data_IF_354623218940
#
_entry.id   IF_354623218940
#
_cell.length_a   1.000
_cell.length_b   1.000
_cell.length_c   1.000
_cell.angle_alpha   90.00
_cell.angle_beta   90.00
_cell.angle_gamma   90.00
#
_symmetry.space_group_name_H-M   'P 1'
#
loop_
_entity.id
_entity.type
_entity.pdbx_description
1 polymer ?
#
# COMPACT_ATOMS: atom_id res chain seq x y z
N UNK A 1 5.10 -21.57 -11.12
CA UNK A 1 4.95 -20.43 -10.91
C UNK A 1 4.66 -20.30 -9.72
N UNK A 2 5.17 -19.54 -8.80
CA UNK A 2 4.18 -19.36 -7.30
C UNK A 2 3.25 -17.83 -7.16
N UNK A 3 2.39 -18.45 -7.83
CA UNK A 3 1.48 -16.83 -7.51
C UNK A 3 2.09 -16.15 -5.95
N UNK A 4 2.17 -14.86 -6.61
CA UNK A 4 2.35 -13.92 -5.14
C UNK A 4 1.06 -13.24 -5.22
N UNK A 5 0.79 -13.30 -3.88
CA UNK A 5 -0.63 -12.64 -2.93
C UNK A 5 -0.20 -11.31 -2.05
N UNK A 6 -1.17 -10.69 -2.80
CA UNK A 6 -1.29 -8.82 -2.11
C UNK A 6 -2.12 -8.74 -1.33
N UNK A 7 -2.40 -8.64 0.15
CA UNK A 7 -3.82 -8.17 0.74
C UNK A 7 -3.85 -7.01 0.67
N UNK A 8 -4.30 -5.79 0.73
CA UNK A 8 -4.98 -4.42 0.99
C UNK A 8 -5.85 -3.79 1.36
N UNK A 9 -5.70 -3.12 2.35
CA UNK A 9 -6.48 -3.11 3.16
C UNK A 9 -7.36 -1.55 3.25
N UNK A 10 -8.62 -1.94 3.30
CA UNK A 10 -9.22 -0.90 2.71
C UNK A 10 -10.25 -0.30 4.35
N UNK A 11 -9.73 0.58 5.30
CA UNK A 11 -10.74 1.14 6.37
C UNK A 11 -11.41 2.32 5.73
N UNK A 12 -12.92 2.70 6.09
CA UNK A 12 -13.78 3.74 6.22
C UNK A 12 -12.66 4.79 6.03
N UNK A 13 -12.98 5.19 5.23
CA UNK A 13 -12.36 6.90 4.90
C UNK A 13 -11.23 6.40 3.73
N UNK A 14 -10.94 5.05 3.36
CA UNK A 14 -9.85 4.89 1.99
C UNK A 14 -9.68 5.99 0.72
N UNK A 15 -8.68 6.27 0.26
CA UNK A 15 -8.98 6.98 -0.55
C UNK A 15 -8.70 6.03 -1.81
N UNK A 16 -9.78 6.65 -2.09
CA UNK A 16 -10.30 6.15 -3.60
C UNK A 16 -9.36 5.82 -4.56
N UNK A 17 -8.65 7.29 -5.14
CA UNK A 17 -7.58 6.82 -6.33
C UNK A 17 -6.75 6.20 -6.05
N UNK A 18 -6.13 5.79 -4.74
CA UNK A 18 -5.00 5.14 -4.24
C UNK A 18 -5.04 4.11 -4.55
N UNK A 19 -6.29 3.57 -3.64
CA UNK A 19 -5.99 2.15 -3.83
C UNK A 19 -7.01 1.36 -4.87
N UNK A 20 -8.25 1.35 -5.62
CA UNK A 20 -8.48 1.17 -6.43
C UNK A 20 -7.39 1.23 -7.76
N UNK A 21 -6.66 2.23 -7.77
CA UNK A 21 -5.53 1.97 -8.77
C UNK A 21 -4.63 0.88 -8.49
N UNK A 22 -4.14 0.71 -7.04
CA UNK A 22 -3.22 -0.31 -6.80
C UNK A 22 -3.77 -1.14 -6.92
N UNK A 23 -4.96 -1.76 -6.77
CA UNK A 23 -5.65 -2.98 -7.57
C UNK A 23 -5.69 -3.13 -8.71
N UNK A 24 -6.04 -2.52 -9.61
CA UNK A 24 -6.46 -2.43 -10.77
C UNK A 24 -4.81 -2.98 -11.43
N UNK A 25 -3.75 -2.54 -11.02
CA UNK A 25 -2.47 -2.34 -11.41
C UNK A 25 -1.50 -3.61 -10.90
N UNK A 26 -2.16 -4.28 -9.74
CA UNK A 26 -1.34 -4.87 -9.12
C UNK A 26 -2.07 -6.56 -9.90
N UNK A 27 -3.78 -6.63 -9.60
CA UNK A 27 -4.41 -7.78 -11.02
C UNK A 27 -3.59 -7.72 -12.21
N UNK A 28 -3.06 -6.69 -12.75
CA UNK A 28 -2.66 -6.53 -14.30
C UNK A 28 -2.08 -7.01 -14.34
N UNK A 29 -0.55 -6.77 -13.52
CA UNK A 29 0.62 -7.75 -13.41
C UNK A 29 0.69 -8.81 -13.19
N UNK A 30 -0.63 -9.73 -12.76
CA UNK A 30 -0.87 -10.82 -12.63
C UNK A 30 -0.46 -11.59 -11.10
N UNK A 31 -0.77 -10.62 -10.47
CA UNK A 31 -1.24 -10.90 -8.87
C UNK A 31 -2.07 -10.98 -8.48
N UNK A 32 -2.35 -12.21 -7.15
CA UNK A 32 -3.15 -12.05 -6.34
C UNK A 32 -3.65 -11.37 -5.33
N UNK A 33 -4.61 -10.48 -5.79
CA UNK A 33 -4.70 -9.61 -5.01
C UNK A 33 -5.80 -9.23 -4.64
N UNK A 34 -6.34 -9.40 -2.92
CA UNK A 34 -7.39 -9.06 -2.81
C UNK A 34 -7.60 -7.88 -1.79
N UNK A 35 -8.68 -7.18 -1.97
CA UNK A 35 -9.58 -6.41 -0.57
C UNK A 35 -9.79 -6.44 0.28
N UNK A 36 -9.19 -6.33 1.97
CA UNK A 36 -10.12 -6.61 3.11
C UNK A 36 -10.53 -5.27 3.64
N UNK A 37 -11.65 -5.58 4.25
CA UNK A 37 -12.49 -4.81 5.25
C UNK A 37 -12.55 -5.29 6.46
N UNK A 38 -12.89 -3.83 7.37
CA UNK A 38 -12.92 -4.47 8.74
C UNK A 38 -14.44 -5.26 9.77
N UNK A 39 -15.56 -4.51 9.13
CA UNK A 39 -16.65 -4.29 9.78
C UNK A 39 -17.53 -4.88 8.75
N UNK A 40 -17.57 -4.66 7.48
CA UNK A 40 -18.80 -4.77 6.66
C UNK A 40 -17.69 -4.79 5.43
N UNK A 41 -18.68 -5.60 4.10
CA UNK A 41 -17.96 -5.86 2.77
C UNK A 41 -18.10 -4.48 2.14
N UNK A 42 -18.95 -3.60 2.35
CA UNK A 42 -19.23 -2.19 2.00
C UNK A 42 -18.67 -1.19 2.17
N UNK A 43 -17.19 -0.58 1.98
CA UNK A 43 -16.45 0.36 2.59
C UNK A 43 -16.87 1.46 2.05
N UNK A 44 -17.25 2.75 2.77
CA UNK A 44 -17.21 4.18 2.05
C UNK A 44 -15.36 4.61 2.19
N UNK A 45 -15.35 5.26 0.95
CA UNK A 45 -14.06 5.83 0.48
C UNK A 45 -14.48 7.52 0.93
N UNK A 46 -13.43 8.13 1.38
CA UNK A 46 -13.24 9.40 1.79
C UNK A 46 -14.12 10.46 1.06
N UNK A 47 -14.34 9.96 -0.38
CA UNK A 47 -15.17 11.10 -1.68
C UNK A 47 -16.89 10.34 -1.75
N UNK A 48 -16.70 9.56 -0.74
CA UNK A 48 -18.35 8.97 -0.35
C UNK A 48 -18.60 7.67 -1.91
N UNK A 49 -17.97 7.11 -2.23
CA UNK A 49 -17.96 5.91 -2.93
C UNK A 49 -17.87 4.67 -2.47
N UNK A 50 -18.88 3.97 -2.28
CA UNK A 50 -18.78 2.58 -1.89
C UNK A 50 -18.39 1.48 -2.73
N UNK A 51 -17.35 0.77 -2.07
CA UNK A 51 -17.04 -0.63 -2.91
C UNK A 51 -16.81 -1.53 -1.63
N UNK A 52 -17.44 -2.54 -2.65
CA UNK A 52 -17.49 -3.87 -1.77
C UNK A 52 -15.77 -4.81 -1.66
N UNK A 53 -15.50 -4.46 -0.61
CA UNK A 53 -14.26 -5.62 -0.69
C UNK A 53 -14.07 -7.00 -0.67
N UNK A 54 -13.14 -7.89 -1.25
CA UNK A 54 -13.12 -9.08 -1.54
C UNK A 54 -13.31 -10.08 -0.32
N UNK A 55 -12.49 -9.61 1.03
CA UNK A 55 -13.04 -10.59 1.73
C UNK A 55 -13.10 -9.73 3.47
N UNK A 56 -13.53 -10.09 4.20
CA UNK A 56 -13.54 -9.30 5.73
C UNK A 56 -11.56 -9.61 6.33
N UNK A 57 -11.30 -8.77 7.00
CA UNK A 57 -10.41 -8.49 8.00
C UNK A 57 -10.10 -10.20 8.77
N UNK A 58 -9.44 -10.93 8.47
CA UNK A 58 -9.28 -11.95 9.33
C UNK A 58 -7.91 -12.76 9.57
N UNK A 59 -7.26 -13.92 10.18
CA UNK A 59 -6.20 -14.15 10.07
C UNK A 59 -5.38 -14.85 9.18
N UNK A 60 -6.15 -15.00 8.31
CA UNK A 60 -5.75 -15.43 6.69
C UNK A 60 -4.39 -14.02 5.91
N UNK A 61 -5.05 -13.37 6.44
CA UNK A 61 -3.92 -12.42 5.44
C UNK A 61 -2.58 -12.56 5.85
N UNK A 62 -2.18 -13.05 6.99
CA UNK A 62 -0.78 -13.65 7.55
C UNK A 62 0.24 -14.47 6.43
N UNK A 63 -0.85 -14.97 6.02
CA UNK A 63 -0.50 -16.01 4.64
C UNK A 63 -0.20 -15.26 3.06
N UNK A 64 -0.19 -14.06 3.41
CA UNK A 64 -0.35 -13.02 1.72
C UNK A 64 1.25 -12.90 1.78
N UNK A 65 1.91 -12.40 0.77
CA UNK A 65 3.05 -12.85 0.38
C UNK A 65 3.30 -10.85 0.71
N UNK A 66 2.21 -9.69 0.58
CA UNK A 66 2.51 -8.63 0.85
C UNK A 66 1.65 -7.73 1.45
N UNK A 67 1.67 -6.89 2.34
CA UNK A 67 0.70 -6.06 2.83
C UNK A 67 0.55 -4.72 2.67
N UNK A 68 -0.80 -4.21 1.82
CA UNK A 68 -0.63 -2.93 1.75
C UNK A 68 -1.61 -1.99 1.64
N UNK A 69 -0.91 -0.62 2.58
CA UNK A 69 -1.49 0.13 3.37
C UNK A 69 -1.77 1.40 2.72
N UNK A 70 -2.90 1.75 2.04
CA UNK A 70 -3.09 2.60 1.41
C UNK A 70 -3.63 3.87 2.59
N UNK A 71 -3.37 5.01 1.67
CA UNK A 71 -4.15 6.52 2.84
C UNK A 71 -5.47 6.73 2.83
N UNK A 72 -5.88 7.96 2.66
CA UNK A 72 -6.95 8.47 2.94
C UNK A 72 -7.39 9.25 4.35
N UNK A 73 -8.73 10.01 4.61
CA UNK A 73 -8.94 10.69 5.73
C UNK A 73 -10.62 10.57 5.50
N UNK A 74 -10.57 9.80 6.88
CA UNK A 74 -10.06 8.88 7.82
C UNK A 74 -9.38 8.35 7.82
N UNK A 75 -9.49 7.37 6.40
CA UNK A 75 -8.77 5.84 6.32
C UNK A 75 -7.63 5.35 6.99
N UNK A 76 -6.52 6.68 6.51
CA UNK A 76 -5.28 6.63 7.52
C UNK A 76 -5.12 6.19 9.35
N UNK A 77 -5.74 7.23 9.67
CA UNK A 77 -5.93 7.49 10.73
C UNK A 77 -6.85 6.09 11.40
N UNK A 78 -7.91 5.87 10.87
CA UNK A 78 -8.36 4.16 11.56
C UNK A 78 -7.57 3.38 11.19
N UNK A 79 -6.84 2.80 10.10
CA UNK A 79 -5.97 2.20 10.34
C UNK A 79 -4.58 2.28 11.39
N UNK A 80 -4.19 3.29 11.61
CA UNK A 80 -3.22 3.82 12.67
C UNK A 80 -3.61 3.46 14.13
N UNK A 81 -4.91 3.95 13.96
CA UNK A 81 -5.87 3.49 15.33
C UNK A 81 -6.16 1.85 16.03
N UNK A 82 -6.02 0.97 14.90
CA UNK A 82 -5.88 -0.27 14.93
C UNK A 82 -5.14 -0.84 15.26
N UNK A 83 -4.93 -1.63 16.70
CA UNK A 83 -4.33 -2.01 17.15
C UNK A 83 -3.89 -3.56 16.76
N UNK A 84 -5.23 -4.48 15.45
CA UNK A 84 -4.30 -5.44 15.23
C UNK A 84 -3.82 -5.29 13.73
N UNK A 85 -4.09 -3.90 13.28
CA UNK A 85 -3.39 -3.53 12.26
C UNK A 85 -1.61 -3.44 12.52
N UNK A 86 -1.59 -2.61 13.47
CA UNK A 86 -0.13 -2.24 13.79
C UNK A 86 0.69 -4.24 14.41
N UNK A 87 -0.08 -5.24 15.15
CA UNK A 87 0.02 -6.49 15.26
C UNK A 87 0.76 -6.96 13.89
N UNK A 88 -0.52 -6.61 13.05
CA UNK A 88 -0.26 -7.30 11.42
C UNK A 88 1.14 -6.95 10.88
N UNK A 89 1.64 -5.21 10.72
CA UNK A 89 2.45 -4.84 10.13
C UNK A 89 3.87 -5.23 10.81
N UNK A 90 3.64 -5.40 11.98
CA UNK A 90 4.90 -6.43 13.09
C UNK A 90 5.11 -7.47 12.51
N UNK A 91 3.82 -8.34 12.46
CA UNK A 91 3.75 -10.00 12.18
C UNK A 91 4.41 -9.88 10.46
N UNK A 92 4.20 -9.13 9.55
CA UNK A 92 5.19 -9.12 8.38
C UNK A 92 6.44 -8.80 8.34
N UNK A 93 6.74 -7.97 8.89
CA UNK A 93 8.12 -7.01 9.20
C UNK A 93 9.10 -8.60 9.88
N UNK A 94 8.48 -8.50 11.00
CA UNK A 94 9.17 -9.94 11.88
C UNK A 94 9.71 -11.17 10.60
N UNK A 95 8.39 -11.66 9.72
CA UNK A 95 8.64 -12.71 8.93
C UNK A 95 9.75 -12.57 7.68
N UNK A 96 10.12 -11.38 7.59
CA UNK A 96 10.78 -11.40 6.55
C UNK A 96 9.73 -10.81 5.20
N UNK A 97 8.13 -10.60 5.20
CA UNK A 97 7.26 -10.39 4.16
C UNK A 97 6.84 -8.74 3.82
N UNK A 98 6.74 -8.76 2.63
CA UNK A 98 6.59 -7.60 1.90
C UNK A 98 5.80 -6.27 2.71
N UNK A 99 5.90 -5.37 2.82
CA UNK A 99 5.22 -4.41 3.21
C UNK A 99 4.84 -2.95 2.15
N UNK A 100 3.82 -2.33 2.12
CA UNK A 100 3.82 -1.48 0.95
C UNK A 100 2.86 -0.46 1.67
N UNK A 101 3.13 1.00 1.98
CA UNK A 101 1.95 2.19 1.99
C UNK A 101 2.58 3.06 1.72
N UNK A 102 1.58 3.94 1.16
CA UNK A 102 1.58 5.21 0.38
C UNK A 102 0.84 6.12 1.48
N UNK A 103 0.91 7.58 1.28
CA UNK A 103 0.34 8.84 1.55
C UNK A 103 -0.25 8.72 3.27
N UNK A 104 -1.34 8.34 4.05
CA UNK A 104 -1.44 8.53 5.68
C UNK A 104 -1.23 7.20 5.97
N UNK A 105 -0.71 5.99 4.94
CA UNK A 105 -0.28 4.69 5.72
C UNK A 105 0.54 4.49 5.84
N UNK A 106 1.24 5.19 5.39
CA UNK A 106 3.29 5.22 5.58
C UNK A 106 3.01 5.40 7.40
N UNK A 107 1.98 6.15 8.00
CA UNK A 107 1.91 6.51 9.48
C UNK A 107 2.10 5.29 10.07
N UNK A 108 1.59 4.69 9.54
CA UNK A 108 1.26 3.14 10.52
C UNK A 108 2.51 2.31 10.51
N UNK A 109 3.24 2.56 9.64
CA UNK A 109 4.93 1.85 9.74
C UNK A 109 5.97 2.50 10.84
N UNK A 110 5.18 3.73 11.23
CA UNK A 110 6.02 4.57 11.80
C UNK A 110 5.85 3.80 13.61
N UNK A 111 4.21 3.77 13.46
CA UNK A 111 3.71 3.39 14.48
C UNK A 111 4.30 2.01 14.91
N UNK A 112 4.19 0.86 14.18
CA UNK A 112 4.53 -0.28 14.17
C UNK A 112 6.22 -0.26 14.39
N UNK A 113 6.89 0.78 14.41
CA UNK A 113 8.50 0.33 14.82
C UNK A 113 9.17 0.06 13.72
N UNK A 114 8.66 -0.27 12.35
CA UNK A 114 9.52 -1.00 11.31
C UNK A 114 10.55 -0.61 10.12
N UNK A 115 10.01 0.70 10.20
CA UNK A 115 10.91 2.00 9.36
C UNK A 115 12.67 2.06 9.34
N UNK A 116 12.92 1.56 10.88
CA UNK A 116 14.19 2.29 11.70
C UNK A 116 15.38 2.03 10.79
N UNK A 117 16.15 3.11 10.68
CA UNK A 117 17.02 2.96 9.77
C UNK A 117 16.89 2.66 8.19
N UNK A 118 15.61 2.12 7.99
CA UNK A 118 14.87 2.06 6.18
C UNK A 118 14.72 3.87 5.66
N UNK A 119 15.57 3.48 3.85
CA UNK A 119 14.61 4.85 3.38
C UNK A 119 13.37 4.91 3.47
N UNK A 120 12.38 5.91 3.65
CA UNK A 120 11.22 5.28 3.39
C UNK A 120 10.83 7.22 2.52
N UNK A 121 9.51 7.27 2.08
CA UNK A 121 9.21 8.53 1.55
C UNK A 121 7.45 8.39 2.26
N UNK A 122 6.90 9.79 2.05
CA UNK A 122 5.49 9.84 2.37
C UNK A 122 4.54 10.98 1.79
N UNK A 123 3.68 10.98 2.14
CA UNK A 123 3.15 12.20 1.96
C UNK A 123 3.65 13.64 2.26
N UNK A 124 3.21 14.46 1.38
CA UNK A 124 4.08 15.90 1.64
C UNK A 124 3.71 16.67 3.23
N UNK A 125 4.92 16.58 3.50
CA UNK A 125 5.10 16.96 5.04
C UNK A 125 4.87 15.98 5.82
N UNK A 126 5.45 14.86 5.77
CA UNK A 126 5.50 13.83 6.90
C UNK A 126 6.76 13.35 7.55
N UNK A 127 8.05 14.20 6.83
CA UNK A 127 9.06 14.02 6.88
C UNK A 127 9.22 14.29 8.79
N UNK A 128 8.64 14.38 9.58
CA UNK A 128 8.13 15.01 10.65
C UNK A 128 7.09 13.62 11.54
N UNK A 129 6.50 12.87 10.32
CA UNK A 129 5.77 11.99 11.24
C UNK A 129 6.83 10.55 10.81
N UNK A 130 7.67 10.40 9.87
CA UNK A 130 8.26 9.35 9.65
C UNK A 130 9.88 9.46 10.48
N UNK A 131 9.60 9.60 11.54
CA UNK A 131 11.28 10.44 12.46
C UNK A 131 12.59 9.01 12.55
N UNK A 132 11.89 7.89 12.58
CA UNK A 132 12.52 6.33 12.46
C UNK A 132 13.39 6.29 11.47
N UNK A 133 12.86 6.49 10.23
CA UNK A 133 12.99 5.94 9.07
C UNK A 133 14.51 7.51 8.42
N UNK A 134 15.16 7.12 7.61
CA UNK A 134 15.51 7.93 6.41
C UNK A 134 14.75 8.82 4.89
N UNK A 135 13.60 9.57 5.81
CA UNK A 135 13.07 9.99 4.69
C UNK A 135 13.75 11.04 3.29
N UNK A 136 13.34 10.40 2.37
CA UNK A 136 13.39 10.65 1.01
C UNK A 136 12.57 11.27 0.20
N UNK A 137 12.78 12.06 -0.55
CA UNK A 137 11.63 12.77 -1.33
C UNK A 137 11.71 12.29 -2.86
N UNK A 138 11.13 10.55 -2.89
CA UNK A 138 11.14 10.14 -3.90
C UNK A 138 9.47 9.83 -4.33
N UNK A 139 9.28 9.48 -5.78
CA UNK A 139 7.84 9.22 -5.77
C UNK A 139 7.68 7.55 -5.43
N UNK A 140 8.32 6.83 -5.28
CA UNK A 140 8.06 5.24 -4.55
C UNK A 140 9.49 4.92 -4.22
N UNK A 141 9.68 3.95 -2.97
CA UNK A 141 10.88 3.89 -2.45
C UNK A 141 10.53 2.11 -2.13
N UNK A 142 11.44 1.75 -1.97
CA UNK A 142 12.00 0.23 -1.83
C UNK A 142 13.10 -0.02 -1.15
N UNK A 143 12.97 -0.41 0.53
CA UNK A 143 14.27 -0.75 0.72
C UNK A 143 13.71 -1.92 1.87
N UNK A 144 14.66 -3.35 1.36
CA UNK A 144 14.70 -4.18 2.45
C UNK A 144 13.47 -4.91 2.07
N UNK A 145 12.23 -4.69 3.28
CA UNK A 145 11.17 -5.47 2.33
C UNK A 145 9.82 -4.66 2.86
N UNK A 146 10.48 -3.20 2.26
CA UNK A 146 9.34 -2.32 2.72
C UNK A 146 9.51 -1.34 1.41
N UNK A 147 8.28 -1.06 1.12
CA UNK A 147 7.96 0.07 -0.71
C UNK A 147 6.89 1.35 0.10
N UNK A 148 7.60 2.44 0.28
CA UNK A 148 6.57 3.34 0.28
C UNK A 148 6.23 4.59 -0.81
N UNK A 149 5.22 5.12 -0.66
CA UNK A 149 4.84 6.31 -2.16
C UNK A 149 4.21 7.67 -1.19
N UNK A 150 4.11 8.64 -2.30
CA UNK A 150 3.81 10.03 -1.94
C UNK A 150 1.92 10.31 -2.04
N UNK A 151 1.61 9.90 -2.48
CA UNK A 151 -0.18 10.73 -2.45
C UNK A 151 -1.03 10.30 -3.71
N UNK A 152 -2.03 10.61 -3.48
CA UNK A 152 -3.26 10.53 -4.87
C UNK A 152 -2.29 10.47 -6.17
N UNK A 153 -1.59 11.33 -6.72
CA UNK A 153 -1.19 11.20 -7.99
C UNK A 153 0.01 10.26 -8.16
N UNK A 154 0.32 9.32 -7.03
CA UNK A 154 1.80 8.45 -7.40
C UNK A 154 0.99 6.74 -7.40
N UNK A 155 0.20 6.52 -7.14
CA UNK A 155 -0.20 4.67 -7.22
C UNK A 155 0.31 4.02 -8.35
N UNK A 156 0.39 4.53 -9.59
CA UNK A 156 0.67 4.40 -11.03
C UNK A 156 2.57 4.12 -10.43
N UNK A 157 3.50 4.97 -9.91
CA UNK A 157 4.63 4.34 -9.66
C UNK A 157 4.66 3.51 -8.73
N UNK A 158 4.29 3.77 -7.35
CA UNK A 158 3.86 2.43 -6.35
C UNK A 158 3.64 1.45 -6.87
N UNK A 159 2.43 1.27 -7.43
CA UNK A 159 2.24 0.06 -7.91
C UNK A 159 3.27 -0.92 -8.86
N UNK A 160 3.68 0.41 -10.09
CA UNK A 160 4.87 -0.47 -10.69
C UNK A 160 6.05 -1.10 -9.79
N UNK A 161 6.54 -0.35 -8.98
CA UNK A 161 7.59 -0.58 -7.52
C UNK A 161 7.39 -1.73 -6.94
N UNK A 162 5.90 -1.79 -6.64
CA UNK A 162 5.43 -3.10 -6.22
C UNK A 162 6.04 -4.45 -7.12
N UNK A 163 5.70 -4.73 -7.99
CA UNK A 163 5.35 -5.32 -9.28
C UNK A 163 6.90 -5.45 -9.67
N UNK A 164 7.91 -4.84 -9.86
CA UNK A 164 9.34 -4.94 -10.06
C UNK A 164 9.73 -5.78 -8.93
N UNK A 165 9.13 -5.51 -7.49
CA UNK A 165 9.56 -6.50 -6.35
C UNK A 165 9.21 -7.83 -6.46
N UNK A 166 8.38 -8.27 -6.85
CA UNK A 166 7.90 -9.17 -7.42
C UNK A 166 8.79 -10.10 -8.72
N UNK A 167 9.50 -9.08 -9.06
CA UNK A 167 10.31 -9.40 -10.08
C UNK A 167 9.09 -9.52 -11.73
N UNK A 168 8.33 -8.47 -11.61
CA UNK A 168 7.79 -8.16 -12.73
C UNK A 168 8.07 -7.53 -13.48
N UNK A 169 8.05 -7.22 -15.22
CA UNK A 169 8.43 -5.87 -15.88
C UNK A 169 7.45 -5.78 -16.47
N UNK A 170 7.53 -4.17 -16.16
CA UNK A 170 6.12 -3.38 -16.23
C UNK A 170 6.15 -2.62 -17.70
N UNK A 171 7.21 -3.10 -18.12
CA UNK A 171 7.81 -2.05 -19.62
C UNK A 171 6.48 -1.73 -20.57
N UNK A 172 5.60 -3.17 -20.59
CA UNK A 172 4.67 -3.20 -21.91
C UNK A 172 3.68 -2.95 -21.05
N UNK A 173 3.20 -2.96 -19.63
CA UNK A 173 2.40 -2.46 -19.04
C UNK A 173 2.04 -1.01 -18.82
N UNK A 174 3.18 -0.40 -18.81
CA UNK A 174 3.42 1.17 -18.87
C UNK A 174 3.00 1.53 -20.13
N UNK A 175 3.09 0.88 -21.63
CA UNK A 175 2.85 1.34 -22.65
C UNK A 175 1.48 1.24 -22.82
N UNK A 176 1.04 -0.05 -22.40
CA UNK A 176 -0.64 -0.59 -22.68
C UNK A 176 -1.34 0.40 -22.02
N UNK A 177 -0.76 1.14 -20.83
CA UNK A 177 -1.82 2.32 -19.80
C UNK A 177 -1.42 3.51 -20.47
N UNK A 178 -0.84 4.05 -21.52
CA UNK A 178 -0.60 5.51 -21.70
C UNK A 178 0.52 5.95 -20.65
N UNK A 179 0.80 5.31 -20.17
CA UNK A 179 1.48 6.17 -18.84
C UNK A 179 2.81 6.52 -19.00
N UNK A 180 3.56 6.33 -20.10
CA UNK A 180 4.73 7.19 -20.33
C UNK A 180 4.01 8.52 -21.53
N UNK A 181 3.33 8.34 -22.12
CA UNK A 181 2.29 9.38 -22.99
C UNK A 181 2.03 10.11 -22.15
N UNK A 182 1.42 10.19 -21.20
CA UNK A 182 0.82 10.95 -19.82
C UNK A 182 1.69 11.44 -19.08
N UNK A 183 3.03 11.28 -19.65
CA UNK A 183 4.13 12.32 -18.46
C UNK A 183 4.53 11.58 -17.59
N UNK A 184 4.40 10.28 -17.68
CA UNK A 184 5.09 9.27 -16.87
C UNK A 184 6.46 9.01 -16.98
N UNK A 185 7.38 9.38 -16.08
CA UNK A 185 8.83 9.35 -16.10
C UNK A 185 9.36 8.50 -15.65
#
# INVERSE_FOLDING_TARGET
MLFRSVAVLMAEGYEEGETLTIVDLLRRGGLECHTFSFNEEFVRGMHDMYVKADKLFNGEIKNYDMLVLPGGRPGGQNLLENQDVISLVQYFNEHHQYIAAMCSGTVVLEKANVIKGKKVTGYTGYQDKLVSGDFVNEVAVFDQNIVTSQGPATPYPFSFKILEVFGKDVTEMKEGLMYNFAGGK
#
